data_IF_487565773600
#
_entry.id   IF_487565773600
#
_cell.length_a   1.000
_cell.length_b   1.000
_cell.length_c   1.000
_cell.angle_alpha   90.00
_cell.angle_beta   90.00
_cell.angle_gamma   90.00
#
_symmetry.space_group_name_H-M   'P 1'
#
loop_
_entity.id
_entity.type
_entity.pdbx_description
1 polymer ?
#
# COMPACT_ATOMS: atom_id res chain seq x y z
N UNK A 1 -0.64 11.41 -13.69
CA UNK A 1 -0.93 12.65 -12.81
C UNK A 1 -0.21 12.44 -11.58
N UNK A 2 0.75 13.14 -11.49
CA UNK A 2 2.16 13.43 -10.59
C UNK A 2 1.64 14.06 -9.42
N UNK A 3 1.55 13.24 -8.25
CA UNK A 3 1.17 13.97 -7.12
C UNK A 3 1.53 12.49 -5.79
N UNK A 4 1.74 13.65 -4.35
CA UNK A 4 1.68 13.18 -3.14
C UNK A 4 0.19 13.39 -2.78
N UNK A 5 -0.59 12.37 -2.34
CA UNK A 5 -1.90 12.70 -2.43
C UNK A 5 -1.49 12.22 -0.43
N UNK A 6 -2.46 13.39 -0.04
CA UNK A 6 -2.25 13.14 1.20
C UNK A 6 -4.07 13.41 2.11
N UNK A 7 -3.95 11.86 2.47
CA UNK A 7 -5.94 11.61 3.18
C UNK A 7 -5.47 11.99 4.09
N UNK A 8 -7.51 12.42 4.95
CA UNK A 8 -7.46 12.35 6.27
C UNK A 8 -8.57 12.07 6.11
N UNK A 9 -9.18 10.98 7.20
CA UNK A 9 -10.65 10.16 6.96
C UNK A 9 -11.33 9.90 8.04
N UNK A 10 -12.71 10.29 8.11
CA UNK A 10 -13.04 9.97 9.72
C UNK A 10 -13.45 8.53 9.41
N UNK A 11 -13.62 8.01 10.46
CA UNK A 11 -13.55 6.58 10.35
C UNK A 11 -15.30 6.03 10.84
N UNK A 12 -15.73 5.42 9.96
CA UNK A 12 -17.10 4.49 9.78
C UNK A 12 -17.16 3.68 8.43
N UNK A 13 -17.28 2.53 8.40
CA UNK A 13 -18.01 1.43 7.31
C UNK A 13 -17.92 0.37 7.75
N UNK A 14 -19.15 -0.75 7.69
CA UNK A 14 -19.41 -1.97 8.09
C UNK A 14 -19.39 -3.43 6.89
N UNK A 15 -19.16 -3.95 6.64
CA UNK A 15 -20.12 -5.19 5.95
C UNK A 15 -19.33 -6.58 6.07
N UNK A 16 -20.87 -7.46 5.82
CA UNK A 16 -20.82 -9.39 5.54
C UNK A 16 -20.29 -9.87 4.65
N UNK A 17 -20.50 -11.38 4.63
CA UNK A 17 -19.91 -12.53 3.78
C UNK A 17 -20.71 -12.62 2.61
N UNK A 18 -19.77 -13.01 1.60
CA UNK A 18 -20.27 -14.34 0.57
C UNK A 18 -19.06 -14.53 -0.08
N UNK A 19 -18.23 -15.59 -0.73
CA UNK A 19 -17.94 -16.05 -1.88
C UNK A 19 -16.88 -15.42 -3.09
N UNK A 20 -16.73 -14.23 -2.74
CA UNK A 20 -16.00 -13.55 -3.78
C UNK A 20 -14.34 -13.13 -3.71
N UNK A 21 -13.29 -12.65 -5.14
CA UNK A 21 -12.35 -12.48 -4.80
C UNK A 21 -12.15 -11.20 -4.23
N UNK A 22 -11.31 -11.27 -2.89
CA UNK A 22 -10.96 -10.19 -2.22
C UNK A 22 -9.80 -9.20 -2.38
N UNK A 23 -10.02 -8.41 -2.27
CA UNK A 23 -9.18 -7.23 -2.49
C UNK A 23 -9.46 -5.47 -1.50
N UNK A 24 -8.37 -4.75 -1.43
CA UNK A 24 -8.32 -3.73 -0.89
C UNK A 24 -8.91 -2.50 -1.80
N UNK A 25 -9.83 -1.58 -1.31
CA UNK A 25 -10.53 -0.54 -2.52
C UNK A 25 -9.19 0.11 -3.03
N UNK A 26 -9.33 0.23 -4.13
CA UNK A 26 -8.16 0.78 -4.89
C UNK A 26 -7.10 -0.13 -5.50
N UNK A 27 -6.75 0.01 -6.97
CA UNK A 27 -6.05 -1.49 -7.34
C UNK A 27 -4.90 -1.07 -7.08
N UNK A 28 -4.33 0.48 -6.73
CA UNK A 28 -3.00 1.11 -6.19
C UNK A 28 -3.36 2.16 -4.60
N UNK A 29 -2.27 1.78 -3.74
CA UNK A 29 -2.60 2.88 -2.66
C UNK A 29 -4.11 2.36 -1.41
N UNK A 30 -4.65 0.88 -1.48
CA UNK A 30 -5.79 0.32 -0.93
C UNK A 30 -4.39 -0.56 0.70
N UNK A 31 -3.29 -0.60 0.70
CA UNK A 31 -2.45 -0.81 1.06
C UNK A 31 -2.52 0.09 2.85
N UNK A 32 -2.41 1.41 2.60
CA UNK A 32 -2.44 2.82 3.12
C UNK A 32 -3.82 2.77 3.69
N UNK A 33 -4.82 2.49 2.96
CA UNK A 33 -5.79 2.41 3.78
C UNK A 33 -6.25 1.40 4.89
N UNK A 34 -5.56 0.30 4.05
CA UNK A 34 -6.16 -0.91 5.19
C UNK A 34 -5.17 -0.47 6.53
N UNK A 35 -4.14 -0.36 6.63
CA UNK A 35 -3.36 0.00 7.50
C UNK A 35 -3.69 0.75 8.78
N UNK A 36 -4.41 1.93 8.22
CA UNK A 36 -4.85 3.35 8.63
C UNK A 36 -5.89 2.57 9.41
N UNK A 37 -7.26 1.98 9.01
CA UNK A 37 -8.16 1.96 9.61
C UNK A 37 -7.45 0.54 10.74
N UNK A 38 -7.01 -0.40 10.78
CA UNK A 38 -6.38 -1.05 11.77
C UNK A 38 -5.59 -0.36 12.40
N UNK A 39 -4.82 0.23 12.61
CA UNK A 39 -3.79 1.26 12.92
C UNK A 39 -4.67 2.02 14.03
N UNK A 40 -5.57 2.91 13.33
CA UNK A 40 -6.47 3.50 14.10
C UNK A 40 -7.40 2.97 15.08
N UNK A 41 -8.19 1.77 14.93
CA UNK A 41 -9.18 0.65 15.50
C UNK A 41 -7.92 0.38 16.89
N UNK A 42 -6.40 -0.02 16.94
CA UNK A 42 -5.73 -0.42 17.50
C UNK A 42 -4.99 0.53 17.93
N UNK A 43 -4.62 1.43 18.09
CA UNK A 43 -4.08 2.48 18.68
C UNK A 43 -4.81 3.80 19.61
N UNK A 44 -6.24 3.40 18.75
CA UNK A 44 -7.04 4.61 20.10
C UNK A 44 -8.37 4.54 19.86
N UNK A 45 -8.68 3.16 19.77
CA UNK A 45 -9.85 2.13 20.27
C UNK A 45 -11.20 3.18 20.72
N UNK A 46 -11.48 4.01 20.14
CA UNK A 46 -12.14 5.65 20.41
C UNK A 46 -11.80 6.28 18.95
N UNK A 47 -13.72 6.95 19.16
CA UNK A 47 -13.53 7.99 17.63
C UNK A 47 -13.10 9.48 18.78
N UNK A 48 -12.14 10.19 18.24
CA UNK A 48 -11.73 11.34 18.65
C UNK A 48 -11.93 12.19 17.43
N UNK A 49 -13.20 13.17 18.35
CA UNK A 49 -13.71 14.16 17.36
C UNK A 49 -12.72 15.51 16.82
N UNK A 50 -12.54 15.45 15.84
CA UNK A 50 -11.67 17.23 15.55
C UNK A 50 -10.28 17.08 15.78
N UNK A 51 -9.68 16.42 15.38
CA UNK A 51 -8.20 16.22 15.89
C UNK A 51 -7.49 14.98 14.97
N UNK A 52 -6.56 15.84 14.01
CA UNK A 52 -5.63 14.86 13.27
C UNK A 52 -5.09 14.07 13.82
N UNK A 53 -5.08 12.36 14.47
CA UNK A 53 -4.21 11.74 14.98
C UNK A 53 -2.90 11.50 14.48
N UNK A 54 -3.27 10.80 13.05
CA UNK A 54 -2.08 10.56 11.73
C UNK A 54 -2.34 11.14 10.90
N UNK A 55 -1.08 11.30 10.02
CA UNK A 55 -0.33 11.74 8.86
C UNK A 55 0.07 10.55 7.76
N UNK A 56 -0.59 10.48 6.66
CA UNK A 56 -0.29 9.46 5.68
C UNK A 56 0.16 10.02 4.10
N UNK A 57 1.17 9.41 3.21
CA UNK A 57 0.95 9.70 2.09
C UNK A 57 1.24 8.46 1.56
N UNK A 58 0.68 8.71 0.08
CA UNK A 58 0.59 8.09 -1.15
C UNK A 58 1.65 8.75 -1.97
N UNK A 59 2.58 8.03 -2.30
CA UNK A 59 3.80 8.16 -3.37
C UNK A 59 4.08 7.10 -4.52
N UNK A 60 3.87 8.08 -5.89
CA UNK A 60 3.56 7.49 -6.88
C UNK A 60 4.72 7.95 -7.52
N UNK A 61 5.69 7.28 -8.37
CA UNK A 61 6.59 7.88 -9.21
C UNK A 61 8.41 7.84 -8.04
N UNK A 62 9.38 7.49 -9.26
CA UNK A 62 10.64 7.35 -8.67
C UNK A 62 10.71 8.87 -8.30
N UNK A 63 10.82 9.66 -9.00
CA UNK A 63 10.59 11.03 -8.71
C UNK A 63 10.30 11.87 -7.67
N UNK A 64 8.93 11.09 -7.25
CA UNK A 64 8.67 11.74 -5.81
C UNK A 64 8.97 11.41 -4.48
N UNK A 65 9.47 9.88 -4.87
CA UNK A 65 10.14 9.09 -3.62
C UNK A 65 11.45 9.63 -3.11
N UNK A 66 12.07 10.59 -4.49
CA UNK A 66 13.11 11.02 -4.17
C UNK A 66 13.14 12.71 -3.15
N UNK A 67 11.44 13.12 -3.36
CA UNK A 67 11.42 14.24 -2.71
C UNK A 67 10.89 13.73 -1.18
N UNK A 68 10.20 12.76 -0.49
CA UNK A 68 9.75 12.39 -0.01
C UNK A 68 11.06 11.89 0.99
N UNK A 69 11.58 11.08 0.33
CA UNK A 69 13.48 10.25 1.35
C UNK A 69 14.17 11.52 1.92
N UNK A 70 14.26 13.08 0.43
CA UNK A 70 14.72 13.90 1.33
C UNK A 70 14.30 14.61 2.13
N UNK A 71 12.59 14.60 2.18
CA UNK A 71 11.93 15.49 3.46
C UNK A 71 12.00 14.57 5.01
N UNK A 72 11.92 13.32 4.99
CA UNK A 72 12.42 12.23 5.75
C UNK A 72 13.93 12.61 6.43
N UNK A 73 14.95 12.85 5.44
CA UNK A 73 16.40 13.11 5.91
C UNK A 73 16.53 14.23 6.25
N UNK A 74 15.28 15.20 5.92
CA UNK A 74 15.78 16.91 6.83
C UNK A 74 14.92 16.76 8.19
N UNK A 75 14.64 15.66 8.72
CA UNK A 75 13.44 15.51 9.84
C UNK A 75 12.22 16.81 9.20
N UNK A 76 11.78 16.95 8.33
CA UNK A 76 10.79 17.56 7.35
C UNK A 76 9.56 16.78 6.80
N UNK A 77 9.53 15.47 7.56
CA UNK A 77 8.59 14.85 7.18
C UNK A 77 7.72 14.68 8.45
N UNK A 78 6.29 14.96 8.46
CA UNK A 78 4.95 14.73 9.26
C UNK A 78 4.49 13.91 9.18
N UNK A 79 4.88 12.77 8.44
CA UNK A 79 3.80 11.43 8.19
C UNK A 79 3.86 10.17 8.75
N UNK A 80 3.59 9.67 9.41
CA UNK A 80 3.82 8.16 10.07
C UNK A 80 3.79 6.80 9.51
N UNK A 81 3.16 7.26 8.38
CA UNK A 81 3.21 6.18 7.40
C UNK A 81 3.52 6.54 5.99
N UNK A 82 3.84 5.84 4.88
CA UNK A 82 4.27 6.21 3.51
C UNK A 82 4.42 5.10 2.84
N UNK A 83 3.58 5.18 1.84
CA UNK A 83 3.34 3.83 0.70
C UNK A 83 4.11 4.47 -0.53
N UNK A 84 4.67 3.55 -0.77
CA UNK A 84 5.87 4.32 -2.14
C UNK A 84 5.16 3.20 -3.51
N UNK A 85 4.75 3.62 -4.64
CA UNK A 85 4.77 3.26 -5.79
C UNK A 85 5.57 3.67 -6.92
N UNK A 86 6.62 2.33 -7.09
CA UNK A 86 7.89 3.22 -8.57
C UNK A 86 6.92 3.51 -10.02
N UNK A 87 6.18 2.80 -10.17
CA UNK A 87 5.23 3.71 -11.10
C UNK A 87 4.40 4.32 -10.99
N UNK A 88 4.08 5.50 -11.89
CA UNK A 88 2.87 6.48 -11.73
C UNK A 88 1.59 5.54 -11.88
N UNK A 89 0.72 5.76 -11.02
CA UNK A 89 -0.38 5.43 -10.92
C UNK A 89 -0.83 3.84 -10.64
N UNK A 90 0.54 3.35 -9.46
CA UNK A 90 0.88 2.39 -9.56
C UNK A 90 1.32 0.64 -9.96
N UNK A 91 0.42 -0.08 -9.54
CA UNK A 91 0.84 -1.48 -10.43
C UNK A 91 0.10 -1.37 -11.69
N UNK A 92 -1.17 -0.65 -11.57
CA UNK A 92 -2.21 -0.81 -13.03
C UNK A 92 -1.35 -0.05 -14.49
N UNK A 93 -0.31 0.54 -14.19
CA UNK A 93 0.24 1.17 -15.09
C UNK A 93 1.73 0.32 -14.96
N UNK A 94 2.13 -0.36 -14.29
CA UNK A 94 3.40 -1.44 -14.39
C UNK A 94 3.70 -2.07 -15.28
N UNK A 95 5.42 -2.05 -15.54
CA UNK A 95 5.76 -2.33 -17.02
C UNK A 95 5.72 -3.82 -17.50
N UNK A 96 5.10 -4.48 -16.83
CA UNK A 96 4.31 -5.87 -17.50
C UNK A 96 3.13 -5.88 -17.62
N UNK A 97 2.20 -4.66 -17.62
CA UNK A 97 0.82 -4.36 -17.74
C UNK A 97 0.26 -4.09 -19.57
N UNK A 98 -0.99 -5.10 -20.24
CA UNK A 98 -0.96 -5.16 -21.61
C UNK A 98 -0.81 -4.02 -22.06
N UNK A 99 -0.58 -3.27 -23.34
CA UNK A 99 -0.21 -2.35 -23.83
C UNK A 99 -1.64 -1.44 -24.19
N UNK A 100 -1.48 -0.03 -24.18
CA UNK A 100 -3.11 0.01 -25.43
C UNK A 100 -3.25 -0.42 -26.42
N UNK A 101 -4.63 -0.27 -26.94
CA UNK A 101 -4.60 -0.72 -28.14
C UNK A 101 -4.60 0.38 -29.20
N UNK A 102 -4.45 0.28 -30.07
CA UNK A 102 -4.14 1.43 -31.56
C UNK A 102 -5.39 2.46 -31.16
N UNK A 103 -5.21 3.47 -31.09
CA UNK A 103 -5.81 4.74 -30.39
C UNK A 103 -6.25 5.29 -29.08
N UNK A 104 -6.08 4.24 -28.47
CA UNK A 104 -6.12 4.45 -26.71
C UNK A 104 -4.94 5.07 -25.83
N UNK A 105 -5.16 6.22 -25.61
CA UNK A 105 -4.40 6.67 -24.46
C UNK A 105 -4.05 6.05 -23.52
N UNK A 106 -2.51 5.57 -22.62
CA UNK A 106 -2.32 5.15 -21.53
C UNK A 106 -3.37 5.30 -20.17
N UNK A 107 -3.54 6.50 -20.49
CA UNK A 107 -4.95 7.09 -19.07
C UNK A 107 -6.03 6.44 -19.30
N UNK A 108 -6.24 6.32 -20.60
CA UNK A 108 -8.01 5.46 -20.45
C UNK A 108 -7.93 4.00 -20.26
N UNK A 109 -6.56 3.32 -20.44
CA UNK A 109 -6.29 2.44 -20.30
C UNK A 109 -6.39 2.24 -19.09
N UNK A 110 -5.63 2.74 -18.28
CA UNK A 110 -5.48 2.32 -16.78
C UNK A 110 -7.04 2.85 -16.21
N UNK A 111 -7.62 3.93 -16.45
CA UNK A 111 -9.26 4.04 -16.10
C UNK A 111 -9.91 2.72 -16.41
N UNK A 112 -10.14 2.21 -17.51
CA UNK A 112 -10.77 1.10 -17.81
C UNK A 112 -10.47 -0.11 -16.87
N UNK A 113 -9.05 -0.10 -16.90
CA UNK A 113 -8.08 -1.45 -15.82
C UNK A 113 -8.69 -0.87 -14.12
N UNK A 114 -9.18 -0.15 -13.98
CA UNK A 114 -9.10 0.60 -12.39
C UNK A 114 -11.09 0.08 -12.34
N UNK A 115 -11.81 0.35 -13.08
CA UNK A 115 -13.08 0.34 -13.28
C UNK A 115 -13.33 -1.17 -13.18
N UNK A 116 -12.62 -2.08 -14.47
CA UNK A 116 -13.35 -3.40 -14.05
C UNK A 116 -12.40 -4.07 -12.64
N UNK A 117 -11.29 -3.76 -12.32
CA UNK A 117 -10.45 -4.29 -11.36
C UNK A 117 -11.86 -3.79 -9.78
N UNK A 118 -12.34 -2.73 -9.88
CA UNK A 118 -13.31 -2.35 -8.69
C UNK A 118 -14.97 -3.15 -9.40
N UNK A 119 -15.32 -3.20 -10.15
CA UNK A 119 -16.38 -4.14 -10.33
C UNK A 119 -16.13 -5.66 -10.18
N UNK A 120 -15.07 -6.13 -9.94
CA UNK A 120 -14.63 -7.56 -10.15
C UNK A 120 -14.24 -8.00 -8.83
N UNK A 121 -13.77 -7.03 -8.39
CA UNK A 121 -12.89 -7.31 -7.07
C UNK A 121 -13.87 -6.76 -5.86
N UNK A 122 -14.09 -7.62 -4.81
CA UNK A 122 -15.38 -7.25 -3.83
C UNK A 122 -13.76 -7.16 -2.49
N UNK A 123 -14.21 -5.37 -1.75
CA UNK A 123 -13.38 -5.27 -0.80
C UNK A 123 -13.98 -5.69 0.53
N UNK A 124 -13.16 -6.57 0.82
CA UNK A 124 -12.74 -7.71 2.01
C UNK A 124 -11.99 -7.35 2.89
N UNK A 125 -12.23 -7.13 4.41
CA UNK A 125 -11.53 -7.16 5.45
C UNK A 125 -10.75 -8.31 5.59
N UNK A 126 -9.16 -8.10 5.74
CA UNK A 126 -8.58 -9.31 5.89
C UNK A 126 -8.62 -10.11 6.97
N UNK A 127 -8.73 -9.38 8.30
CA UNK A 127 -8.66 -9.57 9.75
C UNK A 127 -10.07 -10.71 9.06
N UNK A 128 -11.59 -10.91 9.07
CA UNK A 128 -12.21 -11.69 8.86
C UNK A 128 -12.69 -12.64 8.13
N UNK A 129 -11.51 -12.60 7.21
CA UNK A 129 -11.14 -13.89 6.21
C UNK A 129 -11.05 -15.33 6.70
N UNK A 130 -11.65 -15.71 6.64
CA UNK A 130 -11.50 -17.23 7.24
C UNK A 130 -10.33 -18.46 6.49
N UNK A 131 -9.86 -18.21 5.69
CA UNK A 131 -9.00 -18.53 5.40
C UNK A 131 -7.46 -18.25 5.53
N UNK A 132 -7.22 -16.81 5.59
CA UNK A 132 -6.44 -16.17 6.43
C UNK A 132 -6.17 -16.44 8.17
N UNK A 133 -7.48 -17.02 8.87
CA UNK A 133 -7.67 -17.33 10.18
C UNK A 133 -7.33 -18.22 10.42
N UNK A 134 -7.74 -19.48 9.55
CA UNK A 134 -7.24 -20.66 9.73
C UNK A 134 -5.54 -21.24 9.54
N UNK A 135 -5.03 -19.97 8.78
CA UNK A 135 -3.93 -19.80 8.50
C UNK A 135 -2.49 -19.79 9.71
N UNK A 136 -3.38 -18.78 9.86
CA UNK A 136 -2.81 -18.45 11.92
C UNK A 136 -3.37 -19.64 12.53
N UNK A 137 -4.39 -20.11 12.79
CA UNK A 137 -5.09 -20.82 13.67
C UNK A 137 -3.97 -22.19 13.90
N UNK A 138 -3.93 -22.87 12.59
CA UNK A 138 -3.47 -24.42 12.10
C UNK A 138 -2.00 -23.91 12.60
N UNK A 139 -1.58 -22.70 11.94
CA UNK A 139 -0.12 -22.67 11.50
C UNK A 139 1.04 -21.99 12.01
N UNK A 140 0.74 -20.68 11.83
CA UNK A 140 1.51 -19.00 11.80
C UNK A 140 1.31 -18.98 13.46
N UNK A 141 0.30 -19.56 14.37
CA UNK A 141 0.01 -19.25 15.90
C UNK A 141 -0.60 -18.07 14.85
N UNK A 142 0.13 -16.59 16.45
CA UNK A 142 -0.86 -15.25 16.15
C UNK A 142 -0.02 -14.25 15.60
N UNK A 143 -0.83 -13.53 14.86
CA UNK A 143 0.43 -12.07 14.16
C UNK A 143 1.32 -11.38 15.29
N UNK A 144 2.66 -11.27 14.47
CA UNK A 144 3.48 -10.63 15.42
C UNK A 144 4.11 -12.44 16.29
N UNK A 145 3.73 -13.21 16.43
CA UNK A 145 4.79 -14.34 16.59
C UNK A 145 6.04 -14.39 16.17
N UNK A 146 7.08 -15.04 17.02
CA UNK A 146 8.54 -15.65 16.20
C UNK A 146 7.94 -16.38 14.77
N UNK A 147 7.22 -17.38 15.28
CA UNK A 147 6.89 -18.06 13.81
C UNK A 147 6.65 -17.07 12.83
N UNK A 148 5.55 -16.28 13.31
CA UNK A 148 5.02 -15.59 11.66
C UNK A 148 6.19 -14.68 11.43
N UNK A 149 6.77 -13.71 12.42
CA UNK A 149 7.74 -13.54 11.60
C UNK A 149 9.10 -14.17 11.15
N UNK A 150 9.80 -15.39 11.30
CA UNK A 150 10.12 -15.74 10.44
C UNK A 150 9.61 -16.13 9.36
N UNK A 151 8.62 -16.53 9.09
CA UNK A 151 7.92 -16.81 7.37
C UNK A 151 7.42 -15.77 6.49
N UNK A 152 6.82 -14.69 7.46
CA UNK A 152 6.17 -13.63 6.66
C UNK A 152 6.56 -12.42 6.41
N UNK A 153 7.47 -12.20 7.54
CA UNK A 153 9.10 -10.95 7.65
C UNK A 153 10.04 -11.21 7.00
N UNK A 154 10.57 -10.07 5.91
CA UNK A 154 11.78 -9.80 5.73
C UNK A 154 12.57 -8.55 5.82
N UNK A 155 14.07 -8.54 6.01
CA UNK A 155 14.65 -7.25 6.48
C UNK A 155 15.47 -7.35 5.27
N UNK A 156 15.41 -5.50 4.58
CA UNK A 156 16.54 -4.71 3.55
C UNK A 156 17.35 -4.69 4.17
N UNK A 157 18.80 -5.04 3.95
CA UNK A 157 20.05 -3.89 4.01
C UNK A 157 21.07 -3.24 3.01
N UNK A 158 21.50 -2.85 3.18
CA UNK A 158 22.01 -1.95 2.31
C UNK A 158 23.19 -2.50 1.62
N UNK A 159 22.89 -2.39 0.13
CA UNK A 159 23.94 -2.88 -1.05
C UNK A 159 25.16 -2.67 -0.94
N UNK A 160 25.58 -3.08 -0.13
CA UNK A 160 27.43 -3.12 -0.46
C UNK A 160 28.03 -2.95 -1.33
N UNK A 161 27.98 -2.06 -2.39
CA UNK A 161 28.75 -1.92 -3.54
C UNK A 161 30.25 -2.67 -3.71
N UNK A 162 30.90 -3.46 -4.44
CA UNK A 162 32.31 -3.68 -4.48
C UNK A 162 32.91 -2.37 -4.45
N UNK A 163 33.97 -2.08 -4.43
CA UNK A 163 35.40 -0.93 -4.35
C UNK A 163 35.21 -1.06 -6.15
N UNK A 164 35.13 -2.54 -6.99
CA UNK A 164 34.68 -2.10 -8.41
C UNK A 164 33.67 -1.38 -8.97
N UNK A 165 32.52 -2.14 -8.25
CA UNK A 165 31.21 -1.27 -8.60
C UNK A 165 31.24 0.45 -8.81
N UNK A 166 32.39 0.68 -7.79
CA UNK A 166 32.43 2.22 -7.31
C UNK A 166 33.47 2.82 -8.53
N UNK A 167 34.21 2.02 -8.91
CA UNK A 167 35.23 2.83 -9.64
C UNK A 167 34.90 2.47 -11.06
N UNK A 168 33.75 1.76 -11.82
CA UNK A 168 33.15 1.82 -13.23
C UNK A 168 32.69 2.66 -13.02
N UNK A 169 31.97 3.63 -12.10
CA UNK A 169 31.04 4.69 -12.05
C UNK A 169 31.84 6.21 -12.28
N UNK A 170 32.88 6.23 -12.51
CA UNK A 170 33.82 7.69 -12.57
C UNK A 170 34.54 7.87 -14.14
#
# INVERSE_FOLDING_TARGET
MYGVEVASVPLAIETSYEGHLYGVAGSSGGYAETVFRHAAETLFGKVIEGKTLLKFALCYGFQNLQNIVRRVKMRKCDYQFVEVMACPSGCMNGGGQIKPKPGQSPKELIKTLETIYLENVMVANPFKNPLVKSLYDEWLEQPGSEKTKKHVHTEYHPVVKSITAQLRNW
#
